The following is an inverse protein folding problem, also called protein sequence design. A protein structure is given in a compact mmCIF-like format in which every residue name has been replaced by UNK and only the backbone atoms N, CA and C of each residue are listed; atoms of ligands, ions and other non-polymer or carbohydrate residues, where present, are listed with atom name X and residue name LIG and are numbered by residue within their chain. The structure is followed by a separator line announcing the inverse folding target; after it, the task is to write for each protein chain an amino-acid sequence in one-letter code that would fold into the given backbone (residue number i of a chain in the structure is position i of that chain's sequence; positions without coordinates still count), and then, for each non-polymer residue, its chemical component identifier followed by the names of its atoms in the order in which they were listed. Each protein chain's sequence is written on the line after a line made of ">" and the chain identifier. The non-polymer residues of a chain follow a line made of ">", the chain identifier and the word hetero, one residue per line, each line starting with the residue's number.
data_IF_206801317720
#
_entry.id   IF_206801317720
#
_cell.length_a   1.000
_cell.length_b   1.000
_cell.length_c   1.000
_cell.angle_alpha   90.00
_cell.angle_beta   90.00
_cell.angle_gamma   90.00
#
_symmetry.space_group_name_H-M   'P 1'
#
loop_
_entity.id
_entity.type
_entity.pdbx_description
1 polymer ?
#
# COMPACT_ATOMS: atom_id res chain seq x y z
N UNK A 1 30.48 -34.34 20.19
CA UNK A 1 30.73 -32.92 19.32
C UNK A 1 29.40 -32.63 17.84
N UNK A 2 28.55 -31.95 18.60
CA UNK A 2 27.02 -31.27 17.99
C UNK A 2 27.51 -29.91 17.23
N UNK A 3 27.86 -30.01 16.13
CA UNK A 3 27.97 -28.93 15.19
C UNK A 3 26.54 -28.41 15.11
N UNK A 4 26.43 -26.93 15.81
CA UNK A 4 25.33 -26.27 16.09
C UNK A 4 25.67 -24.99 13.95
N UNK A 5 25.01 -25.69 13.05
CA UNK A 5 24.65 -24.86 12.08
C UNK A 5 23.49 -23.95 12.44
N UNK A 6 23.94 -22.37 12.58
CA UNK A 6 23.69 -21.51 12.60
C UNK A 6 23.33 -20.66 11.25
N UNK A 7 21.92 -20.86 10.74
CA UNK A 7 21.06 -20.34 9.69
C UNK A 7 21.48 -18.67 10.22
N UNK A 8 22.12 -18.31 9.02
CA UNK A 8 22.12 -16.69 9.31
C UNK A 8 21.44 -16.28 7.89
N UNK A 9 19.32 -15.81 8.43
CA UNK A 9 18.96 -15.61 7.54
C UNK A 9 19.74 -14.52 6.90
N UNK A 10 19.65 -14.29 5.51
CA UNK A 10 20.05 -13.25 4.77
C UNK A 10 19.19 -12.29 4.51
N UNK A 11 19.72 -11.07 5.02
CA UNK A 11 18.84 -9.71 4.67
C UNK A 11 18.47 -9.78 2.88
N UNK A 12 17.36 -9.81 2.65
CA UNK A 12 16.91 -9.46 1.36
C UNK A 12 16.21 -7.99 1.40
N UNK A 13 17.15 -7.21 0.50
CA UNK A 13 16.29 -5.59 0.30
C UNK A 13 15.70 -5.82 -0.86
N UNK A 14 14.74 -5.25 -1.24
CA UNK A 14 13.67 -5.47 -2.05
C UNK A 14 12.86 -4.15 -2.64
N UNK A 15 13.52 -3.32 -3.90
CA UNK A 15 13.28 -2.31 -4.03
C UNK A 15 11.48 -2.02 -4.67
N UNK A 16 11.30 -0.47 -4.84
CA UNK A 16 10.33 0.19 -4.33
C UNK A 16 8.98 0.12 -5.08
N UNK A 17 7.89 0.13 -4.79
CA UNK A 17 6.81 0.92 -5.22
C UNK A 17 7.11 2.12 -6.43
N UNK A 18 6.36 1.47 -7.57
CA UNK A 18 6.70 2.42 -8.83
C UNK A 18 5.69 3.15 -9.40
N UNK A 19 5.34 4.26 -8.90
CA UNK A 19 4.29 4.89 -9.88
C UNK A 19 4.62 6.01 -11.00
N UNK A 20 4.64 5.29 -12.09
CA UNK A 20 5.11 6.07 -13.22
C UNK A 20 4.14 6.82 -13.78
N UNK A 21 3.89 7.82 -13.77
CA UNK A 21 3.14 8.84 -14.08
C UNK A 21 3.77 9.22 -15.31
N UNK A 22 3.32 8.76 -16.40
CA UNK A 22 3.29 9.56 -17.75
C UNK A 22 3.00 10.75 -18.15
N UNK A 23 3.65 12.20 -17.95
CA UNK A 23 3.31 13.01 -18.99
C UNK A 23 4.29 13.97 -18.54
N UNK A 24 5.27 14.12 -20.04
CA UNK A 24 5.62 15.61 -20.18
C UNK A 24 4.98 16.36 -20.73
N UNK A 25 6.17 18.27 -20.54
CA UNK A 25 5.27 19.28 -20.39
C UNK A 25 5.11 20.59 -19.19
N UNK A 26 6.21 21.34 -19.10
CA UNK A 26 6.38 22.01 -18.15
C UNK A 26 5.28 23.53 -18.35
N UNK A 27 5.54 23.91 -17.40
CA UNK A 27 5.52 25.83 -17.29
C UNK A 27 4.30 26.10 -16.88
N UNK A 28 4.33 27.03 -15.99
CA UNK A 28 3.39 28.11 -15.21
C UNK A 28 2.30 27.99 -13.75
N UNK A 29 2.74 28.36 -13.07
CA UNK A 29 2.58 28.62 -11.83
C UNK A 29 0.28 28.94 -11.54
N UNK A 30 -0.22 28.14 -10.97
CA UNK A 30 -1.62 28.19 -10.61
C UNK A 30 -2.17 26.82 -9.96
N UNK A 31 -2.85 27.11 -9.00
CA UNK A 31 -3.44 25.91 -8.05
C UNK A 31 -4.42 25.08 -8.27
N UNK A 32 -4.03 24.32 -9.62
CA UNK A 32 -4.67 23.25 -10.35
C UNK A 32 -4.11 21.93 -10.46
N UNK A 33 -4.63 21.36 -9.24
CA UNK A 33 -4.30 20.02 -9.11
C UNK A 33 -5.47 19.36 -10.07
N UNK A 34 -4.46 18.55 -10.82
CA UNK A 34 -6.04 17.83 -12.01
C UNK A 34 -7.42 17.34 -11.08
N UNK A 35 -7.97 17.50 -11.98
CA UNK A 35 -9.41 17.27 -11.32
C UNK A 35 -9.36 15.75 -11.16
N UNK A 36 -9.88 15.71 -10.03
CA UNK A 36 -10.20 13.93 -9.41
C UNK A 36 -11.87 13.64 -8.97
N UNK A 37 -12.09 12.50 -9.63
CA UNK A 37 -13.25 11.95 -9.42
C UNK A 37 -13.61 11.60 -7.87
N UNK A 38 -15.04 11.29 -7.06
CA UNK A 38 -15.32 11.09 -6.24
C UNK A 38 -14.69 9.65 -5.89
N UNK A 39 -14.83 9.24 -4.47
CA UNK A 39 -14.68 7.86 -4.24
C UNK A 39 -15.72 6.81 -5.15
N UNK A 40 -15.76 5.73 -5.50
CA UNK A 40 -16.22 4.45 -6.37
C UNK A 40 -17.23 4.00 -5.12
N UNK A 41 -18.33 4.37 -4.57
CA UNK A 41 -19.21 3.24 -3.55
C UNK A 41 -19.52 1.86 -4.12
N UNK A 42 -19.41 1.90 -5.20
CA UNK A 42 -19.55 0.68 -6.36
C UNK A 42 -19.20 0.33 -7.47
N UNK A 43 -18.86 -0.43 -7.62
CA UNK A 43 -18.11 -1.39 -9.13
C UNK A 43 -19.04 -2.71 -9.84
N UNK A 44 -18.46 -2.89 -11.10
CA UNK A 44 -19.22 -4.19 -11.23
C UNK A 44 -18.18 -5.53 -10.10
N UNK A 45 -19.24 -6.58 -10.13
CA UNK A 45 -18.65 -8.02 -9.50
C UNK A 45 -17.61 -8.14 -9.92
N UNK A 46 -16.64 -8.75 -8.99
CA UNK A 46 -15.49 -9.22 -9.77
C UNK A 46 -15.68 -10.73 -10.13
N UNK A 47 -14.85 -11.50 -11.01
CA UNK A 47 -15.17 -12.77 -11.50
C UNK A 47 -13.99 -13.57 -10.86
N UNK A 48 -13.03 -13.52 -10.02
CA UNK A 48 -12.48 -14.55 -9.33
C UNK A 48 -13.49 -15.41 -8.55
N UNK A 49 -12.82 -16.37 -8.88
CA UNK A 49 -13.32 -17.64 -8.05
C UNK A 49 -13.90 -17.63 -6.97
N UNK A 50 -14.95 -18.01 -6.35
CA UNK A 50 -15.25 -18.33 -4.80
C UNK A 50 -14.08 -18.93 -4.03
N UNK A 51 -13.43 -18.29 -2.90
CA UNK A 51 -12.24 -18.98 -2.29
C UNK A 51 -11.02 -18.86 -2.85
N UNK A 52 -10.82 -18.37 -3.67
CA UNK A 52 -9.73 -18.18 -4.62
C UNK A 52 -8.89 -16.85 -3.67
N UNK A 53 -7.40 -17.04 -3.58
CA UNK A 53 -6.70 -15.83 -3.14
C UNK A 53 -6.63 -14.86 -3.49
N UNK A 54 -7.50 -14.62 -5.26
CA UNK A 54 -7.07 -13.46 -5.44
C UNK A 54 -8.44 -12.65 -4.60
N UNK A 55 -9.59 -13.67 -4.60
CA UNK A 55 -10.68 -12.88 -4.26
C UNK A 55 -10.40 -12.74 -2.60
N UNK A 56 -10.00 -13.55 -1.93
CA UNK A 56 -9.85 -12.43 -1.03
C UNK A 56 -8.50 -11.74 -0.49
N UNK A 57 -7.88 -11.17 -1.42
CA UNK A 57 -6.90 -10.06 -1.38
C UNK A 57 -7.86 -8.91 -1.67
N UNK A 58 -8.69 -9.39 -3.23
CA UNK A 58 -9.51 -8.51 -3.67
C UNK A 58 -10.67 -8.09 -3.01
N UNK A 59 -11.30 -9.06 -1.89
CA UNK A 59 -12.56 -8.59 -0.62
C UNK A 59 -11.69 -7.79 0.20
N UNK A 60 -10.55 -8.22 0.94
CA UNK A 60 -9.96 -7.66 1.93
C UNK A 60 -9.94 -6.33 1.63
N UNK A 61 -9.06 -5.89 0.03
CA UNK A 61 -8.52 -4.56 -0.35
C UNK A 61 -10.04 -3.84 0.01
N UNK A 62 -10.70 -3.94 -0.74
CA UNK A 62 -12.26 -3.14 -0.85
C UNK A 62 -13.10 -2.96 -0.04
N UNK A 63 -12.96 -4.00 1.26
CA UNK A 63 -13.59 -3.97 2.19
C UNK A 63 -12.91 -2.68 3.13
N UNK A 64 -11.71 -2.92 3.14
CA UNK A 64 -10.68 -1.57 3.64
C UNK A 64 -10.88 -0.13 3.23
N UNK A 65 -11.11 -0.03 1.60
CA UNK A 65 -10.90 1.05 1.26
C UNK A 65 -12.34 1.38 0.97
N UNK A 66 -13.28 0.94 1.24
CA UNK A 66 -14.84 1.52 1.10
C UNK A 66 -15.49 1.92 2.32
N UNK A 67 -14.84 1.61 3.41
CA UNK A 67 -15.10 1.41 4.80
C UNK A 67 -14.30 2.84 5.31
N UNK A 68 -13.05 2.75 4.40
CA UNK A 68 -12.32 4.01 4.94
C UNK A 68 -12.55 5.28 4.24
N UNK A 69 -13.14 4.92 3.15
CA UNK A 69 -13.57 6.14 2.34
C UNK A 69 -12.54 6.66 0.78
N UNK A 70 -11.94 5.42 0.65
CA UNK A 70 -10.89 5.61 -0.72
C UNK A 70 -11.58 5.23 -1.75
N UNK A 71 -13.08 4.69 -1.85
CA UNK A 71 -12.94 4.54 -2.56
C UNK A 71 -13.09 3.24 -3.35
N UNK A 72 -13.50 2.27 -4.20
CA UNK A 72 -13.43 0.55 -4.34
C UNK A 72 -12.60 1.00 -5.63
N UNK A 73 -11.59 -0.16 -5.69
CA UNK A 73 -11.59 -1.02 -7.19
C UNK A 73 -11.83 -1.75 -8.02
N UNK A 74 -12.24 -1.78 -9.48
CA UNK A 74 -12.77 -2.92 -10.00
C UNK A 74 -12.03 -3.93 -10.37
N UNK A 75 -12.52 -4.85 -10.79
CA UNK A 75 -11.25 -5.75 -11.02
C UNK A 75 -10.78 -5.34 -12.99
N UNK A 76 -9.93 -6.00 -13.10
CA UNK A 76 -9.71 -5.56 -15.02
C UNK A 76 -8.26 -6.65 -15.37
N UNK A 77 -9.40 -7.09 -16.23
CA UNK A 77 -8.69 -8.52 -16.96
C UNK A 77 -7.43 -8.46 -17.58
N UNK A 78 -7.10 -6.87 -18.47
CA UNK A 78 -5.79 -6.75 -18.88
C UNK A 78 -4.39 -6.76 -17.30
N UNK A 79 -5.03 -6.07 -16.55
CA UNK A 79 -4.33 -5.91 -15.42
C UNK A 79 -4.16 -7.23 -14.43
N UNK A 80 -4.99 -8.15 -14.95
CA UNK A 80 -5.05 -9.45 -13.83
C UNK A 80 -3.97 -10.31 -14.66
N UNK A 81 -3.96 -9.84 -16.32
CA UNK A 81 -2.94 -10.61 -17.12
C UNK A 81 -1.48 -10.42 -16.70
N UNK A 82 -1.68 -8.80 -16.94
CA UNK A 82 -0.04 -8.38 -16.17
C UNK A 82 0.62 -8.90 -15.05
N UNK A 83 -0.21 -9.29 -13.83
CA UNK A 83 0.04 -9.46 -13.08
C UNK A 83 0.20 -11.02 -12.77
N UNK A 84 -0.59 -11.71 -13.40
CA UNK A 84 0.35 -13.45 -13.81
C UNK A 84 1.17 -13.63 -14.42
N UNK A 85 1.50 -12.51 -15.14
CA UNK A 85 2.76 -12.78 -16.30
C UNK A 85 3.94 -12.45 -15.33
N UNK A 86 4.00 -11.41 -14.64
CA UNK A 86 5.07 -10.69 -13.41
C UNK A 86 5.11 -11.61 -11.93
N UNK A 87 3.83 -12.42 -11.88
CA UNK A 87 4.33 -13.43 -11.03
C UNK A 87 4.90 -14.59 -11.72
N UNK A 88 4.31 -15.41 -12.85
CA UNK A 88 5.36 -16.37 -13.13
C UNK A 88 6.81 -16.00 -13.91
N UNK A 89 7.33 -14.72 -14.29
CA UNK A 89 8.07 -14.28 -14.02
C UNK A 89 9.01 -14.49 -13.11
N UNK A 90 8.57 -13.80 -12.10
CA UNK A 90 9.13 -13.77 -10.59
C UNK A 90 9.50 -15.43 -10.33
N UNK A 91 8.53 -16.26 -10.12
CA UNK A 91 8.61 -17.51 -10.30
C UNK A 91 9.67 -18.67 -11.26
N UNK A 92 9.39 -18.18 -12.17
CA UNK A 92 10.90 -18.64 -13.13
C UNK A 92 12.07 -18.30 -12.83
N UNK A 93 12.12 -17.05 -12.20
CA UNK A 93 13.74 -16.57 -12.02
C UNK A 93 14.17 -16.99 -10.51
N UNK A 94 13.06 -17.07 -9.98
CA UNK A 94 13.26 -17.06 -7.87
C UNK A 94 13.73 -15.97 -7.35
N UNK A 95 13.24 -14.89 -8.23
CA UNK A 95 13.30 -13.23 -7.97
C UNK A 95 11.77 -12.65 -7.33
N UNK A 96 12.34 -12.09 -6.16
CA UNK A 96 10.72 -11.03 -5.79
C UNK A 96 11.48 -9.83 -6.34
N UNK A 97 10.58 -9.11 -6.89
CA UNK A 97 10.98 -7.72 -7.65
C UNK A 97 10.11 -7.06 -8.59
N UNK A 98 10.14 -5.30 -8.68
CA UNK A 98 9.27 -4.86 -9.52
C UNK A 98 9.87 -4.81 -10.81
N UNK A 99 10.65 -5.29 -11.31
CA UNK A 99 11.83 -5.27 -12.48
C UNK A 99 11.77 -6.85 -13.55
N UNK A 100 11.25 -6.71 -14.56
CA UNK A 100 12.02 -7.47 -15.49
C UNK A 100 13.13 -6.98 -16.41
N UNK A 101 13.92 -8.45 -16.48
CA UNK A 101 14.71 -8.23 -17.27
C UNK A 101 14.92 -9.12 -18.63
N UNK A 102 14.89 -8.36 -19.79
CA UNK A 102 15.03 -8.75 -21.42
C UNK A 102 15.39 -9.98 -21.41
N UNK A 103 16.45 -10.86 -21.16
CA UNK A 103 17.08 -11.96 -20.83
C UNK A 103 16.38 -12.87 -20.33
N UNK A 104 15.87 -12.95 -19.36
CA UNK A 104 15.41 -14.28 -18.67
C UNK A 104 13.95 -14.89 -18.84
N UNK A 105 13.72 -15.71 -18.69
CA UNK A 105 12.56 -16.75 -19.67
C UNK A 105 11.44 -15.77 -18.63
N UNK A 106 10.03 -15.94 -18.89
CA UNK A 106 9.21 -15.26 -18.68
C UNK A 106 8.85 -13.56 -19.00
N UNK A 107 9.77 -13.13 -19.51
CA UNK A 107 9.74 -11.25 -19.86
C UNK A 107 8.46 -10.81 -20.70
N UNK A 108 7.93 -10.13 -20.18
CA UNK A 108 6.85 -9.70 -20.65
C UNK A 108 6.95 -8.00 -20.69
N UNK A 109 7.79 -7.62 -19.64
CA UNK A 109 8.13 -5.96 -19.72
C UNK A 109 8.83 -5.33 -18.88
N UNK A 110 9.84 -4.76 -18.94
CA UNK A 110 11.10 -4.56 -18.03
C UNK A 110 10.10 -3.40 -16.78
N UNK A 111 9.06 -2.65 -16.75
CA UNK A 111 8.36 -1.98 -15.67
C UNK A 111 6.88 -2.40 -15.52
N UNK A 112 6.23 -2.06 -14.84
CA UNK A 112 5.06 -2.49 -14.75
C UNK A 112 4.36 -1.92 -15.78
N UNK A 113 4.90 -0.68 -15.77
CA UNK A 113 3.94 0.02 -17.18
C UNK A 113 4.06 -0.90 -18.26
N UNK A 114 5.57 -1.18 -19.19
CA UNK A 114 5.49 -1.86 -19.99
C UNK A 114 4.90 -3.05 -19.93
N UNK A 115 4.38 -4.19 -18.57
CA UNK A 115 3.89 -4.72 -18.50
C UNK A 115 2.31 -4.94 -18.63
N UNK A 116 2.00 -3.63 -18.12
CA UNK A 116 0.67 -3.77 -18.41
C UNK A 116 -0.09 -3.13 -19.68
N UNK A 117 1.13 -2.01 -20.64
CA UNK A 117 1.00 -1.90 -21.57
C UNK A 117 0.61 -3.74 -22.54
N UNK A 118 1.56 -3.95 -22.33
CA UNK A 118 1.72 -5.91 -23.08
C UNK A 118 0.40 -6.60 -22.90
N UNK A 119 -0.01 -6.14 -21.99
CA UNK A 119 -1.32 -7.07 -21.40
C UNK A 119 -2.78 -6.44 -22.01
N UNK A 120 -2.31 -5.11 -22.88
CA UNK A 120 -3.44 -4.41 -23.30
C UNK A 120 -4.40 -3.67 -22.75
N UNK A 121 -3.71 -3.03 -21.67
CA UNK A 121 -4.24 -2.15 -20.60
C UNK A 121 -3.70 -0.92 -21.36
N UNK A 122 -4.39 0.44 -21.54
CA UNK A 122 -4.27 1.57 -21.94
C UNK A 122 -3.87 2.46 -20.23
N UNK A 123 -2.93 2.81 -20.15
CA UNK A 123 -3.01 4.05 -18.36
C UNK A 123 -2.52 5.27 -18.97
N UNK A 124 -3.44 5.97 -17.87
CA UNK A 124 -3.17 7.21 -17.27
C UNK A 124 -1.98 7.53 -16.36
N UNK A 125 -2.51 5.84 -15.71
CA UNK A 125 -1.21 5.58 -14.23
C UNK A 125 -1.55 4.40 -14.32
N UNK A 126 -0.01 3.84 -13.78
CA UNK A 126 -0.77 2.11 -13.26
C UNK A 126 0.82 2.34 -12.08
N UNK A 127 0.22 1.32 -11.41
CA UNK A 127 1.16 1.33 -10.03
C UNK A 127 1.08 -0.12 -9.53
N UNK A 128 2.08 -0.97 -8.53
CA UNK A 128 2.39 -2.18 -8.51
C UNK A 128 3.00 -2.41 -6.80
N UNK A 129 2.16 -3.51 -5.95
CA UNK A 129 2.25 -4.03 -4.61
C UNK A 129 2.62 -5.00 -4.89
N UNK A 130 3.87 -5.86 -4.51
CA UNK A 130 4.57 -6.96 -3.74
C UNK A 130 4.35 -7.82 -2.36
N UNK A 131 3.96 -8.56 -2.07
CA UNK A 131 4.10 -9.30 -0.70
C UNK A 131 4.96 -10.64 -1.25
N UNK A 132 5.90 -10.60 0.00
CA UNK A 132 6.01 -11.96 -0.03
C UNK A 132 5.83 -12.73 1.60
N UNK A 133 4.86 -13.78 1.18
CA UNK A 133 4.85 -14.35 2.97
C UNK A 133 5.81 -15.89 3.12
N UNK A 134 5.86 -15.32 4.57
CA UNK A 134 6.44 -17.53 4.80
C UNK A 134 5.08 -18.32 4.60
N UNK A 135 5.18 -19.26 4.28
CA UNK A 135 4.32 -20.13 3.80
C UNK A 135 2.88 -20.54 4.62
N UNK A 136 1.91 -20.39 5.06
CA UNK A 136 0.61 -20.72 5.72
C UNK A 136 0.02 -19.00 5.51
N UNK A 137 0.55 -17.95 4.89
CA UNK A 137 -0.77 -16.77 4.89
C UNK A 137 -1.63 -16.77 4.11
N UNK A 138 -2.47 -16.16 4.00
CA UNK A 138 -3.68 -15.82 3.03
C UNK A 138 -3.22 -14.76 2.05
N UNK A 139 -3.94 -14.41 0.86
CA UNK A 139 -3.89 -13.67 -0.14
C UNK A 139 -4.67 -12.28 0.92
N UNK A 140 -5.32 -12.16 1.66
CA UNK A 140 -5.91 -11.31 2.88
C UNK A 140 -4.80 -10.91 3.63
N UNK A 141 -4.23 -11.88 4.39
CA UNK A 141 -3.16 -11.90 5.12
C UNK A 141 -2.19 -10.81 4.65
N UNK A 142 -1.63 -11.03 3.21
CA UNK A 142 -0.61 -10.09 2.06
C UNK A 142 -1.07 -8.97 2.01
N UNK A 143 -2.85 -8.72 2.46
CA UNK A 143 -2.72 -7.29 1.75
C UNK A 143 -2.77 -7.05 3.14
N UNK A 144 -3.14 -7.46 3.97
CA UNK A 144 -2.99 -6.72 5.23
C UNK A 144 -1.69 -6.05 5.54
N UNK A 145 -0.69 -6.81 5.39
CA UNK A 145 0.72 -6.52 5.52
C UNK A 145 1.33 -5.41 4.46
N UNK A 146 0.67 -5.56 3.47
CA UNK A 146 0.88 -4.23 2.45
C UNK A 146 0.39 -2.72 3.08
N UNK A 147 -1.06 -2.91 3.64
CA UNK A 147 -1.72 -2.04 3.91
C UNK A 147 -0.89 -1.63 5.56
N UNK A 148 -0.13 -2.43 6.16
CA UNK A 148 0.49 -2.04 7.40
C UNK A 148 1.97 -1.40 7.28
N UNK A 149 2.41 -1.26 5.44
CA UNK A 149 3.52 -1.17 5.24
C UNK A 149 3.33 0.32 4.89
N UNK A 150 4.33 1.49 5.07
CA UNK A 150 4.03 2.68 4.76
C UNK A 150 3.94 2.99 3.73
N UNK A 151 4.16 2.81 2.51
CA UNK A 151 4.94 3.25 1.22
C UNK A 151 3.70 1.72 0.41
N UNK A 152 3.39 0.83 0.66
CA UNK A 152 3.02 0.11 0.11
C UNK A 152 0.93 0.76 0.12
N UNK A 153 0.71 1.16 1.76
CA UNK A 153 -0.57 1.29 2.16
C UNK A 153 -0.83 2.64 1.60
N UNK A 154 0.00 3.86 1.09
CA UNK A 154 -0.12 4.69 0.14
C UNK A 154 -0.48 4.41 -1.18
N UNK A 155 0.21 3.78 -2.07
CA UNK A 155 -0.08 2.84 -2.67
C UNK A 155 -0.87 2.44 -3.04
N UNK A 156 -1.90 1.02 -2.34
CA UNK A 156 -2.82 0.36 -1.77
C UNK A 156 -4.17 1.60 -1.89
N UNK A 157 -3.88 2.70 -1.34
CA UNK A 157 -5.05 3.87 -1.07
C UNK A 157 -5.26 5.21 -1.72
N UNK A 158 -4.22 5.07 -2.90
CA UNK A 158 -4.02 5.94 -4.37
C UNK A 158 -5.23 5.90 -4.88
N UNK A 159 -5.47 7.09 -5.68
CA UNK A 159 -7.08 7.22 -6.32
C UNK A 159 -6.91 5.91 -7.78
N UNK A 160 -6.25 4.94 -7.50
CA UNK A 160 -6.51 3.87 -8.60
C UNK A 160 -7.78 3.52 -8.71
N UNK A 161 -8.55 3.24 -9.77
CA UNK A 161 -9.42 2.88 -10.16
C UNK A 161 -10.00 1.35 -10.48
N UNK A 162 -8.97 1.01 -10.52
CA UNK A 162 -8.35 -0.84 -11.00
C UNK A 162 -7.75 -1.51 -10.54
N UNK A 163 -7.83 -2.97 -10.34
CA UNK A 163 -7.03 -3.47 -10.23
C UNK A 163 -6.59 -5.45 -10.38
N UNK A 164 -5.68 -5.33 -10.66
CA UNK A 164 -5.50 -7.00 -11.11
C UNK A 164 -4.71 -7.56 -9.96
N UNK A 165 -4.78 -8.90 -9.94
CA UNK A 165 -4.38 -9.58 -8.93
C UNK A 165 -3.52 -11.12 -9.43
N UNK A 166 -2.60 -11.35 -8.67
CA UNK A 166 -2.17 -12.78 -8.69
C UNK A 166 -1.44 -13.07 -7.75
N UNK A 167 -1.48 -14.85 -7.51
CA UNK A 167 -1.12 -14.97 -6.09
C UNK A 167 -0.13 -16.24 -6.80
N UNK A 168 0.81 -16.65 -6.88
CA UNK A 168 1.81 -17.96 -6.68
C UNK A 168 2.86 -18.09 -5.65
N UNK A 169 3.94 -19.22 -5.84
CA UNK A 169 4.36 -19.52 -4.68
C UNK A 169 6.14 -18.71 -5.78
N UNK A 170 6.84 -18.24 -5.19
CA UNK A 170 8.16 -17.65 -5.78
C UNK A 170 9.05 -18.10 -4.77
N UNK A 171 10.18 -18.85 -4.87
CA UNK A 171 10.90 -19.30 -4.23
C UNK A 171 10.45 -19.81 -3.27
N UNK A 172 10.21 -19.37 -1.60
CA UNK A 172 9.71 -20.38 -0.36
C UNK A 172 8.51 -19.32 -0.20
N UNK A 173 8.36 -18.39 -0.94
CA UNK A 173 7.40 -17.41 -0.43
C UNK A 173 6.05 -17.64 -1.10
N UNK A 174 5.02 -17.82 -0.45
CA UNK A 174 3.56 -17.44 -0.90
C UNK A 174 3.45 -15.64 -1.39
N UNK A 175 3.24 -15.56 -2.49
CA UNK A 175 3.38 -14.06 -3.20
C UNK A 175 2.16 -13.46 -3.46
N UNK A 176 1.74 -12.34 -3.28
CA UNK A 176 0.93 -11.46 -3.81
C UNK A 176 1.70 -10.43 -4.43
N UNK A 177 1.25 -10.33 -6.10
CA UNK A 177 1.26 -9.87 -7.08
C UNK A 177 0.35 -8.40 -7.09
N UNK A 178 -0.21 -7.33 -6.97
CA UNK A 178 -1.36 -6.91 -6.90
C UNK A 178 -0.57 -5.14 -8.62
N UNK A 179 -1.58 -5.34 -9.32
CA UNK A 179 -1.39 -3.86 -10.59
C UNK A 179 -2.31 -3.41 -10.52
N UNK A 180 -2.54 -2.12 -10.33
CA UNK A 180 -3.45 -1.02 -9.87
C UNK A 180 -3.08 -0.24 -11.30
N UNK A 181 -4.21 0.65 -11.75
CA UNK A 181 -4.50 1.08 -12.91
C UNK A 181 -5.46 2.30 -12.70
N UNK A 182 -5.34 3.38 -13.45
CA UNK A 182 -6.24 4.23 -14.31
C UNK A 182 -6.23 4.81 -15.66
N UNK A 183 -7.49 3.76 -16.25
CA UNK A 183 -7.33 4.19 -17.74
C UNK A 183 -7.14 5.35 -18.28
N UNK A 184 -6.28 5.52 -19.36
CA UNK A 184 -6.57 6.98 -20.18
C UNK A 184 -7.36 7.85 -20.35
N UNK A 185 -8.68 7.34 -20.06
CA UNK A 185 -10.02 8.21 -20.58
C UNK A 185 -10.21 8.70 -19.06
N UNK A 186 -9.79 8.05 -17.88
CA UNK A 186 -10.40 8.00 -16.30
C UNK A 186 -9.37 9.65 -15.52
N UNK A 187 -9.93 9.52 -14.81
CA UNK A 187 -8.87 10.67 -13.46
C UNK A 187 -8.25 9.65 -12.46
N UNK A 188 -7.69 9.75 -11.66
CA UNK A 188 -7.51 8.96 -9.85
C UNK A 188 -8.85 9.62 -9.35
N UNK A 189 -9.42 8.74 -8.30
CA UNK A 189 -10.43 8.57 -7.22
C UNK A 189 -9.60 9.52 -6.00
N UNK A 190 -10.67 10.48 -5.70
CA UNK A 190 -9.80 11.27 -4.15
C UNK A 190 -10.97 11.01 -3.06
N UNK A 191 -10.54 10.78 -1.76
CA UNK A 191 -11.67 10.70 -0.76
C UNK A 191 -12.22 12.44 -0.74
N UNK A 192 -13.23 12.48 0.26
CA UNK A 192 -13.84 13.78 0.57
C UNK A 192 -13.48 14.28 1.71
N UNK A 193 -12.50 15.29 1.58
CA UNK A 193 -11.66 15.59 2.89
C UNK A 193 -10.71 14.89 3.22
N UNK A 194 -10.24 14.57 4.49
CA UNK A 194 -9.43 14.03 5.11
C UNK A 194 -9.92 12.34 5.35
N UNK A 195 -9.25 11.32 4.75
CA UNK A 195 -9.62 10.00 5.23
C UNK A 195 -8.24 9.76 5.73
N UNK A 196 -8.56 8.55 6.69
CA UNK A 196 -7.57 7.92 7.34
C UNK A 196 -7.58 5.83 7.49
N UNK A 197 -6.73 5.40 7.20
CA UNK A 197 -6.41 3.99 7.13
C UNK A 197 -5.60 3.75 8.51
N UNK A 198 -6.01 2.69 9.09
CA UNK A 198 -6.81 2.57 9.65
C UNK A 198 -8.24 3.76 9.98
N UNK A 199 -9.34 3.77 9.87
CA UNK A 199 -10.67 4.34 10.07
C UNK A 199 -11.11 4.00 11.06
N UNK A 200 -12.35 4.56 11.26
CA UNK A 200 -13.02 4.27 12.60
C UNK A 200 -13.33 2.73 12.68
N UNK A 201 -13.36 1.90 13.43
CA UNK A 201 -14.23 0.48 13.31
C UNK A 201 -13.45 -0.60 12.83
N UNK A 202 -12.08 -0.01 11.87
CA UNK A 202 -10.83 -1.42 11.91
C UNK A 202 -10.78 -1.85 12.59
N UNK A 203 -10.79 -3.45 12.73
CA UNK A 203 -10.77 -4.78 14.13
C UNK A 203 -9.36 -5.17 13.18
N UNK A 204 -9.24 -5.43 12.29
CA UNK A 204 -8.03 -5.85 12.00
C UNK A 204 -6.78 -5.41 11.69
N UNK A 205 -6.54 -4.97 12.13
CA UNK A 205 -4.65 -3.53 11.97
C UNK A 205 -4.07 -4.94 12.41
N UNK A 206 -2.70 -4.58 11.42
CA UNK A 206 -1.57 -5.30 12.33
C UNK A 206 -0.92 -4.91 13.70
N UNK A 207 -0.58 -5.77 14.88
CA UNK A 207 0.14 -5.52 15.72
C UNK A 207 1.80 -5.19 15.46
N UNK A 208 2.10 -5.36 14.38
CA UNK A 208 3.39 -5.69 14.29
C UNK A 208 3.76 -6.09 12.56
N UNK A 209 4.27 -5.14 11.78
CA UNK A 209 5.17 -5.03 10.68
C UNK A 209 6.05 -5.11 10.54
N UNK A 210 7.36 -5.20 9.69
CA UNK A 210 8.60 -5.25 8.72
C UNK A 210 8.88 -5.63 7.80
N UNK A 211 10.42 -5.14 7.23
CA UNK A 211 10.66 -5.31 6.04
C UNK A 211 9.64 -5.07 4.58
N UNK A 212 9.90 -3.79 4.96
CA UNK A 212 9.34 -3.20 3.70
C UNK A 212 10.41 -2.33 2.90
N UNK A 213 10.75 -2.61 1.74
CA UNK A 213 11.21 -1.63 0.82
C UNK A 213 10.64 -0.71 -0.58
N UNK A 214 10.83 0.34 -0.44
CA UNK A 214 12.08 1.18 0.38
C UNK A 214 12.35 1.29 1.90
N UNK A 215 12.49 1.35 2.76
CA UNK A 215 12.83 1.39 3.96
C UNK A 215 11.98 2.67 4.24
N UNK A 216 11.09 2.56 5.49
CA UNK A 216 11.03 3.90 6.18
C UNK A 216 12.14 4.19 7.33
N UNK A 217 12.69 3.49 7.35
CA UNK A 217 13.97 3.43 8.47
C UNK A 217 15.20 2.84 7.82
N UNK A 218 15.52 4.18 7.22
CA UNK A 218 16.90 4.10 6.92
C UNK A 218 18.33 3.65 7.31
N UNK A 219 18.26 3.97 8.51
CA UNK A 219 19.15 3.87 9.82
C UNK A 219 18.80 2.69 10.70
N UNK A 220 18.08 1.73 10.06
CA UNK A 220 17.43 0.38 10.96
C UNK A 220 16.83 -0.18 10.15
N UNK A 221 17.65 -0.88 9.46
CA UNK A 221 17.61 -2.31 8.33
C UNK A 221 16.28 -3.27 8.90
N UNK A 222 16.03 -3.69 10.56
CA UNK A 222 15.54 -4.24 11.54
C UNK A 222 14.32 -4.01 12.05
N UNK A 223 13.96 -2.61 11.82
CA UNK A 223 13.24 -2.05 12.37
C UNK A 223 11.65 -2.71 12.05
N UNK A 224 11.11 -3.08 13.31
CA UNK A 224 9.66 -3.08 13.54
C UNK A 224 8.78 -2.23 13.79
N UNK A 225 7.61 -2.46 13.31
CA UNK A 225 6.38 -1.10 14.02
C UNK A 225 5.17 -2.14 13.79
N UNK A 226 4.45 -0.93 14.79
CA UNK A 226 2.72 -1.18 14.80
C UNK A 226 1.61 -0.78 13.34
N UNK A 227 0.85 -1.10 13.49
CA UNK A 227 -0.35 -0.28 12.30
C UNK A 227 -0.13 1.27 12.11
N UNK A 228 0.62 2.09 11.05
CA UNK A 228 0.64 3.12 10.58
C UNK A 228 -0.98 3.64 10.54
N UNK A 229 -0.99 4.98 10.59
CA UNK A 229 -1.93 5.58 10.24
C UNK A 229 -1.75 6.37 9.00
N UNK A 230 -2.01 5.84 8.07
CA UNK A 230 -1.97 6.71 6.79
C UNK A 230 -2.81 7.94 6.83
N UNK A 231 -2.88 9.20 6.01
CA UNK A 231 -4.06 10.09 6.25
C UNK A 231 -3.41 10.63 4.47
N UNK A 232 -4.87 10.51 4.36
CA UNK A 232 -4.76 11.06 3.08
C UNK A 232 -5.65 12.67 2.58
N UNK A 233 -5.55 13.70 2.02
CA UNK A 233 -6.40 14.43 1.76
C UNK A 233 -6.32 15.64 1.07
N UNK A 234 -6.85 17.00 0.45
CA UNK A 234 -6.19 17.58 -0.29
C UNK A 234 -4.74 18.11 -0.17
N UNK A 235 -3.83 18.43 -1.28
CA UNK A 235 -2.82 18.73 -1.31
C UNK A 235 -2.50 20.08 -0.26
N UNK A 236 -3.16 20.83 0.45
CA UNK A 236 -2.58 21.99 1.33
C UNK A 236 -2.84 21.22 2.83
N UNK A 237 -3.16 20.13 3.01
CA UNK A 237 -3.41 19.24 4.12
C UNK A 237 -1.82 19.30 4.99
N UNK A 238 -1.90 19.92 5.82
CA UNK A 238 -0.61 19.52 7.04
C UNK A 238 -0.66 19.06 8.22
N UNK A 239 -0.13 17.93 8.77
CA UNK A 239 -0.18 17.62 10.53
C UNK A 239 0.77 18.76 11.02
N UNK A 240 0.15 18.25 12.48
CA UNK A 240 -0.12 19.52 13.47
C UNK A 240 0.39 18.38 14.70
N UNK A 241 -0.26 17.40 15.16
CA UNK A 241 -0.03 16.71 16.02
C UNK A 241 -0.64 15.45 15.46
N UNK A 242 -0.09 14.36 16.50
CA UNK A 242 -0.69 12.83 16.33
C UNK A 242 -0.36 12.40 17.67
N UNK A 243 -1.29 11.47 18.32
CA UNK A 243 -1.38 10.47 19.33
C UNK A 243 -2.03 9.12 18.70
N UNK A 244 -1.66 7.90 19.66
CA UNK A 244 -2.03 7.11 19.62
C UNK A 244 -1.79 7.06 21.09
N UNK A 245 -3.30 5.71 21.93
CA UNK A 245 -2.89 5.70 23.37
C UNK A 245 -3.77 4.38 22.89
N UNK A 246 -2.86 3.57 23.88
CA UNK A 246 -3.86 1.77 23.85
C UNK A 246 -4.37 1.90 25.40
N UNK A 247 -4.62 0.59 26.05
CA UNK A 247 -5.16 0.31 27.65
C UNK A 247 -4.32 1.05 28.22
N UNK A 248 -2.64 0.65 28.45
CA UNK A 248 -1.52 0.84 29.50
C UNK A 248 -1.29 2.48 29.12
N UNK A 249 -1.72 3.67 28.55
CA UNK A 249 -1.47 4.29 27.95
C UNK A 249 -0.98 4.81 26.50
N UNK A 250 -0.38 6.15 26.39
CA UNK A 250 0.59 6.35 25.35
C UNK A 250 1.38 5.82 24.45
N UNK A 251 1.44 5.14 22.89
CA UNK A 251 1.84 4.61 22.57
C UNK A 251 3.31 5.15 21.66
N UNK A 252 4.49 5.01 21.89
CA UNK A 252 5.39 5.83 21.33
C UNK A 252 5.31 5.52 20.06
N UNK A 253 5.48 7.09 19.02
CA UNK A 253 5.47 6.95 17.79
C UNK A 253 7.17 7.30 17.45
N UNK A 254 7.16 6.06 16.45
CA UNK A 254 8.70 5.96 16.19
C UNK A 254 9.13 7.04 14.56
N UNK A 255 8.03 7.45 14.39
CA UNK A 255 8.31 8.77 13.30
C UNK A 255 6.70 8.93 12.80
N UNK A 256 6.67 10.18 12.32
CA UNK A 256 5.39 10.86 11.43
C UNK A 256 5.64 11.27 10.58
N UNK A 257 5.77 10.87 9.39
CA UNK A 257 5.89 11.22 7.70
C UNK A 257 5.26 12.30 7.19
N UNK A 258 5.93 13.48 7.23
CA UNK A 258 5.32 14.57 5.70
C UNK A 258 4.59 15.96 6.44
N UNK A 259 4.23 16.58 5.58
CA UNK A 259 4.21 18.03 5.51
C UNK A 259 3.90 18.36 6.95
N UNK A 260 4.55 19.20 7.61
CA UNK A 260 4.74 19.78 9.00
C UNK A 260 5.38 18.57 10.15
N UNK A 261 5.53 18.11 9.47
CA UNK A 261 6.72 16.29 10.57
C UNK A 261 7.71 16.55 9.91
N UNK A 262 8.17 15.15 10.13
CA UNK A 262 9.74 14.50 9.57
C UNK A 262 9.50 14.72 7.91
N UNK A 263 10.41 15.07 7.18
CA UNK A 263 10.76 14.86 6.01
C UNK A 263 10.88 13.26 5.53
N UNK A 264 10.20 12.57 4.91
CA UNK A 264 10.12 11.07 4.08
C UNK A 264 11.74 11.29 3.86
N UNK A 265 12.23 10.29 3.73
CA UNK A 265 13.45 9.82 3.12
C UNK A 265 13.20 9.42 1.63
N UNK A 266 11.85 8.79 1.65
CA UNK A 266 11.60 8.53 0.51
C UNK A 266 10.77 9.08 -0.35
N UNK A 267 10.54 10.43 -0.14
CA UNK A 267 9.64 11.63 -0.56
C UNK A 267 8.10 10.77 -0.93
N UNK A 268 7.68 10.28 -0.86
CA UNK A 268 6.31 9.47 -0.89
C UNK A 268 5.15 10.17 -0.09
N UNK A 269 5.44 10.69 1.41
CA UNK A 269 4.48 11.33 1.76
C UNK A 269 4.85 12.97 1.70
N UNK A 270 4.50 13.70 0.54
CA UNK A 270 4.25 14.69 0.33
C UNK A 270 2.74 15.32 -0.06
N UNK A 271 2.58 16.30 -0.23
CA UNK A 271 1.32 16.67 -0.79
C UNK A 271 0.12 16.20 -0.53
N UNK A 272 -0.98 16.48 0.81
CA UNK A 272 -1.92 16.18 1.29
C UNK A 272 -1.84 14.63 1.78
N UNK A 273 -0.77 13.71 1.99
CA UNK A 273 0.12 12.64 2.56
C UNK A 273 0.76 12.84 3.84
N UNK A 274 0.38 11.54 4.70
CA UNK A 274 1.18 11.73 6.20
C UNK A 274 0.91 10.22 6.22
N UNK A 275 2.12 9.38 6.77
CA UNK A 275 1.94 8.06 8.09
C UNK A 275 2.87 8.79 9.08
N UNK A 276 1.91 8.08 10.23
CA UNK A 276 2.09 7.97 12.00
C UNK A 276 2.26 6.92 12.32
N UNK A 277 3.74 6.38 12.30
CA UNK A 277 4.22 5.02 12.31
C UNK A 277 4.32 4.84 13.91
N UNK A 278 3.88 4.04 14.62
CA UNK A 278 3.73 3.66 15.94
C UNK A 278 5.02 2.64 16.34
N UNK A 279 5.21 2.64 17.72
CA UNK A 279 6.00 1.27 17.62
C UNK A 279 5.19 -0.10 17.47
N UNK A 280 5.63 -1.00 17.95
CA UNK A 280 4.61 -2.50 18.03
C UNK A 280 3.93 -2.69 19.07
N UNK A 281 2.44 -2.75 18.54
CA UNK A 281 1.19 -2.74 19.31
C UNK A 281 0.90 -4.16 19.75
N UNK A 282 0.10 -4.12 20.72
CA UNK A 282 -0.15 -5.12 21.26
C UNK A 282 -1.11 -6.10 20.36
N UNK A 283 -1.54 -7.45 19.97
CA UNK A 283 -2.42 -8.21 19.40
C UNK A 283 -3.75 -8.09 20.30
N UNK A 284 -5.07 -7.74 19.39
CA UNK A 284 -6.40 -8.06 20.10
C UNK A 284 -6.42 -6.38 21.05
N UNK A 285 -5.87 -5.97 20.52
CA UNK A 285 -5.97 -4.55 21.72
C UNK A 285 -6.76 -3.39 21.17
N UNK A 286 -7.71 -2.41 21.13
CA UNK A 286 -8.12 -1.09 20.70
C UNK A 286 -7.32 -0.09 21.25
N UNK A 287 -6.96 0.72 20.39
CA UNK A 287 -6.13 2.08 20.07
C UNK A 287 -6.91 3.15 20.33
N UNK A 288 -6.81 3.89 20.69
CA UNK A 288 -7.37 5.53 20.18
C UNK A 288 -6.67 6.53 19.51
N UNK A 289 -7.17 7.31 18.40
CA UNK A 289 -6.10 8.09 18.02
C UNK A 289 -6.51 9.39 17.81
N UNK A 290 -5.64 10.57 18.23
CA UNK A 290 -5.70 11.79 17.76
C UNK A 290 -4.84 12.57 17.07
N UNK A 291 -5.34 12.87 15.70
CA UNK A 291 -4.66 13.88 14.85
C UNK A 291 -4.94 15.56 14.33
N UNK A 292 -4.44 15.67 15.06
CA UNK A 292 -4.47 17.34 14.87
C UNK A 292 -4.05 17.87 13.21
N UNK A 293 -4.68 18.58 12.34
CA UNK A 293 -4.33 19.27 10.98
C UNK A 293 -4.54 20.44 10.77
N UNK A 294 -3.90 20.93 10.00
CA UNK A 294 -4.80 21.74 8.70
C UNK A 294 -4.68 22.22 7.42
N UNK A 295 -6.14 22.27 6.93
CA UNK A 295 -6.19 22.32 5.57
C UNK A 295 -6.19 23.94 4.77
N UNK A 296 -5.38 24.29 4.00
CA UNK A 296 -5.12 25.67 3.97
C UNK A 296 -5.03 26.22 4.75
N UNK A 297 -4.41 26.04 6.07
CA UNK A 297 -4.38 27.08 7.24
C UNK A 297 -5.64 26.85 8.02
N UNK A 298 -6.63 26.59 7.74
CA UNK A 298 -8.00 25.80 8.13
C UNK A 298 -7.95 24.69 9.62
N UNK A 299 -7.51 24.62 10.64
CA UNK A 299 -7.38 23.65 11.57
C UNK A 299 -9.06 22.64 11.77
N UNK A 300 -8.33 21.71 11.58
CA UNK A 300 -9.21 20.01 11.83
C UNK A 300 -8.62 19.09 12.39
N UNK A 301 -9.30 17.98 12.75
CA UNK A 301 -8.97 17.15 13.64
C UNK A 301 -9.77 15.80 12.99
N UNK A 302 -8.69 14.39 13.38
CA UNK A 302 -9.20 13.20 13.39
C UNK A 302 -9.37 12.34 14.77
N UNK A 303 -10.19 11.78 15.09
CA UNK A 303 -10.26 11.42 16.47
C UNK A 303 -10.98 9.81 16.35
N UNK A 304 -10.78 8.74 16.14
CA UNK A 304 -11.38 7.76 15.86
C UNK A 304 -10.87 6.25 16.98
N UNK A 305 -11.00 5.18 16.94
CA UNK A 305 -10.24 3.46 17.28
C UNK A 305 -10.25 3.27 16.63
N UNK A 306 -9.41 1.87 16.39
CA UNK A 306 -8.86 1.00 15.74
C UNK A 306 -8.72 -0.40 16.72
N UNK A 307 -9.06 -1.31 16.24
CA UNK A 307 -8.52 -2.68 16.93
C UNK A 307 -7.62 -3.31 16.16
N UNK A 308 -6.48 -3.92 16.70
CA UNK A 308 -5.74 -5.00 16.60
C UNK A 308 -5.85 -6.57 16.38
N UNK A 309 -5.60 -6.67 15.57
CA UNK A 309 -6.05 -8.34 14.90
C UNK A 309 -5.77 -9.26 15.89
N UNK A 310 -6.00 -10.65 16.64
CA UNK A 310 -5.98 -11.39 17.51
C UNK A 310 -4.27 -12.01 17.31
N UNK A 311 -3.67 -11.99 15.66
CA UNK A 311 -3.16 -12.59 15.81
C UNK A 311 -2.03 -11.29 14.36
#
# INVERSE_FOLDING_TARGET
>A
MSRHVRAAGALVAWVAALVASGCGGGGGGGDNAPPTAPPAISVNSATYGAGSPQRLAYDQLNAARLRCGFGLLAQSAPLDQAAAAHANYMSLNGELGHGEDPGKPGFTGATVLDRALAAGYAPRAVGEDLSGASGGSTAADAVRSLMAAPYHARSLLTGFLEVGLAWNAVASFDTLTAVLGVPASAQLQSPQGVATFPCAGTTDALARNANESPSPFPSNPDAQWGQPITVAGPESLRITSATITGPSGPVALLVTYGSGATADPNATFTDGWFSVIPEVLQPGTSYAVAIDYAVAGTPGSARFSFATGPR
#
